data_IF_566243895009
#
_entry.id   IF_566243895009
#
_cell.length_a   1.000
_cell.length_b   1.000
_cell.length_c   1.000
_cell.angle_alpha   90.00
_cell.angle_beta   90.00
_cell.angle_gamma   90.00
#
_symmetry.space_group_name_H-M   'P 1'
#
loop_
_entity.id
_entity.type
_entity.pdbx_description
1 polymer ?
#
# COMPACT_ATOMS: atom_id res chain seq x y z
N UNK A 1 19.18 -30.12 -22.97
CA UNK A 1 18.39 -30.07 -21.96
C UNK A 1 19.16 -29.33 -20.97
N UNK A 2 18.69 -28.38 -20.52
CA UNK A 2 19.58 -27.40 -19.20
C UNK A 2 18.86 -28.16 -18.23
N UNK A 3 19.96 -29.07 -17.23
CA UNK A 3 19.09 -29.47 -16.13
C UNK A 3 18.54 -28.46 -15.00
N UNK A 4 18.81 -27.12 -15.16
CA UNK A 4 17.99 -25.88 -14.15
C UNK A 4 17.07 -25.64 -14.14
N UNK A 5 16.42 -25.64 -15.75
CA UNK A 5 15.09 -25.14 -15.92
C UNK A 5 13.99 -26.15 -16.02
N UNK A 6 12.78 -25.58 -15.97
CA UNK A 6 11.31 -26.20 -16.49
C UNK A 6 11.44 -26.38 -18.16
N UNK A 7 11.12 -27.59 -18.56
CA UNK A 7 10.72 -27.68 -19.76
C UNK A 7 10.23 -26.55 -20.68
N UNK A 8 10.36 -26.06 -21.80
CA UNK A 8 9.83 -24.77 -22.40
C UNK A 8 8.08 -25.00 -22.99
N UNK A 9 7.43 -23.98 -22.14
CA UNK A 9 5.89 -23.64 -21.79
C UNK A 9 5.79 -22.37 -21.99
N UNK A 10 4.71 -21.75 -21.95
CA UNK A 10 4.08 -20.78 -22.06
C UNK A 10 2.63 -20.75 -20.93
N UNK A 11 2.64 -19.58 -20.28
CA UNK A 11 1.61 -19.37 -19.16
C UNK A 11 0.02 -18.96 -20.24
N UNK A 12 -0.93 -19.99 -20.24
CA UNK A 12 -1.72 -19.29 -21.08
C UNK A 12 -3.28 -19.53 -20.76
N UNK A 13 -3.12 -19.60 -19.19
CA UNK A 13 -4.03 -19.56 -17.93
C UNK A 13 -3.58 -19.55 -16.92
N UNK A 14 -4.37 -18.11 -16.37
CA UNK A 14 -3.92 -17.66 -15.42
C UNK A 14 -4.77 -18.00 -14.23
N UNK A 15 -5.64 -19.04 -14.60
CA UNK A 15 -6.09 -19.60 -13.25
C UNK A 15 -5.30 -21.07 -12.90
N UNK A 16 -4.76 -21.70 -14.08
CA UNK A 16 -4.16 -23.13 -13.30
C UNK A 16 -2.78 -22.54 -12.75
N UNK A 17 -2.67 -22.59 -11.31
CA UNK A 17 -2.00 -22.49 -10.60
C UNK A 17 -0.45 -23.27 -10.91
N UNK A 18 -0.33 -24.62 -11.41
CA UNK A 18 0.40 -25.59 -11.87
C UNK A 18 1.20 -25.17 -13.20
N UNK A 19 0.35 -24.73 -14.06
CA UNK A 19 0.91 -23.80 -15.15
C UNK A 19 1.64 -22.18 -14.55
N UNK A 20 1.34 -21.76 -13.99
CA UNK A 20 1.94 -20.52 -13.79
C UNK A 20 3.31 -20.64 -12.83
N UNK A 21 3.25 -21.76 -11.82
CA UNK A 21 4.63 -22.33 -11.08
C UNK A 21 5.74 -23.20 -12.24
N UNK A 22 5.18 -23.71 -13.59
CA UNK A 22 6.21 -24.34 -14.10
C UNK A 22 6.09 -24.16 -15.80
N UNK A 23 5.93 -23.19 -16.05
CA UNK A 23 5.70 -22.50 -17.51
C UNK A 23 6.65 -21.29 -17.39
N UNK A 24 7.19 -20.80 -18.83
CA UNK A 24 8.11 -19.55 -18.80
C UNK A 24 7.00 -18.39 -18.91
N UNK A 25 7.35 -17.24 -17.67
CA UNK A 25 7.37 -15.79 -18.35
C UNK A 25 7.26 -15.60 -20.16
N UNK A 26 6.57 -14.34 -20.36
CA UNK A 26 6.70 -13.69 -21.43
C UNK A 26 6.25 -14.71 -22.48
N UNK A 27 6.76 -14.59 -23.85
CA UNK A 27 6.28 -15.23 -24.92
C UNK A 27 7.38 -15.71 -26.17
N UNK A 28 7.31 -16.24 -27.25
CA UNK A 28 8.51 -16.75 -28.25
C UNK A 28 9.06 -15.97 -28.41
N UNK A 29 8.79 -14.71 -28.24
CA UNK A 29 9.98 -13.81 -28.96
C UNK A 29 10.90 -13.24 -27.78
N UNK A 30 10.54 -13.13 -26.46
CA UNK A 30 10.64 -12.25 -25.33
C UNK A 30 10.17 -14.15 -24.24
N UNK A 31 11.36 -14.93 -24.26
CA UNK A 31 10.49 -15.82 -23.35
C UNK A 31 11.73 -15.01 -22.29
N UNK A 32 11.00 -15.27 -20.67
CA UNK A 32 12.06 -15.69 -19.28
C UNK A 32 11.87 -17.43 -19.06
N UNK A 33 13.31 -17.93 -19.43
CA UNK A 33 13.42 -19.01 -18.83
C UNK A 33 12.85 -19.27 -16.93
N UNK A 34 12.50 -20.29 -17.12
CA UNK A 34 11.96 -20.54 -15.46
C UNK A 34 12.51 -21.40 -15.03
N UNK A 35 13.24 -21.44 -13.53
CA UNK A 35 14.11 -22.23 -13.14
C UNK A 35 13.57 -23.34 -12.29
N UNK A 36 14.15 -24.36 -12.45
CA UNK A 36 12.93 -25.40 -11.64
C UNK A 36 13.25 -25.05 -10.11
N UNK A 37 12.67 -24.70 -9.44
CA UNK A 37 12.87 -24.38 -7.73
C UNK A 37 12.49 -25.68 -6.86
N UNK A 38 12.25 -26.96 -7.62
CA UNK A 38 11.69 -27.80 -6.73
C UNK A 38 13.30 -28.83 -6.80
N UNK A 39 14.32 -28.40 -7.50
CA UNK A 39 15.40 -28.82 -7.51
C UNK A 39 16.24 -28.76 -6.17
N UNK A 40 16.68 -29.56 -5.81
CA UNK A 40 18.41 -29.30 -4.82
C UNK A 40 19.18 -28.58 -4.76
N UNK A 41 19.77 -28.74 -6.21
CA UNK A 41 20.90 -28.06 -6.66
C UNK A 41 20.64 -26.17 -6.82
N UNK A 42 18.90 -25.77 -7.56
CA UNK A 42 19.01 -25.13 -7.60
C UNK A 42 18.63 -24.15 -5.79
N UNK A 43 17.71 -24.90 -5.44
CA UNK A 43 17.28 -24.51 -4.10
C UNK A 43 18.72 -24.05 -3.20
N UNK A 44 19.11 -24.78 -3.15
CA UNK A 44 21.44 -24.90 -2.76
C UNK A 44 21.70 -22.95 -3.15
N UNK A 45 21.67 -23.41 -4.70
CA UNK A 45 21.82 -21.82 -5.04
C UNK A 45 21.44 -20.79 -5.09
N UNK A 46 20.31 -20.72 -4.45
CA UNK A 46 19.52 -19.26 -4.57
C UNK A 46 19.54 -18.70 -3.17
N UNK A 47 19.66 -20.08 -2.04
CA UNK A 47 19.74 -19.90 -0.49
C UNK A 47 21.34 -19.39 -0.49
N UNK A 48 22.29 -19.70 -0.80
CA UNK A 48 23.79 -19.30 -0.86
C UNK A 48 23.55 -17.90 -1.37
N UNK A 49 23.47 -18.01 -2.65
CA UNK A 49 23.34 -16.72 -3.28
C UNK A 49 22.39 -15.95 -2.36
N UNK A 50 21.29 -15.35 -1.83
CA UNK A 50 20.71 -14.52 -0.89
C UNK A 50 21.26 -14.02 0.02
N UNK A 51 22.27 -15.18 0.39
CA UNK A 51 22.92 -15.11 2.31
C UNK A 51 24.16 -14.14 1.81
N UNK A 52 24.78 -14.67 0.39
CA UNK A 52 25.60 -13.82 -0.06
C UNK A 52 25.57 -12.69 -0.11
N UNK A 53 24.22 -12.12 -0.54
CA UNK A 53 23.96 -10.99 -0.96
C UNK A 53 23.89 -9.60 0.05
N UNK A 54 23.33 -10.37 0.75
CA UNK A 54 22.72 -9.89 2.01
C UNK A 54 23.89 -9.82 3.08
N UNK A 55 24.55 -10.97 3.43
CA UNK A 55 25.90 -10.09 3.95
C UNK A 55 27.00 -9.41 3.18
N UNK A 56 27.54 -9.30 1.69
CA UNK A 56 28.41 -8.74 1.26
C UNK A 56 28.35 -7.00 1.59
N UNK A 57 27.00 -6.82 1.06
CA UNK A 57 26.58 -5.74 1.42
C UNK A 57 26.70 -4.70 2.65
N UNK A 58 26.26 -5.83 3.52
CA UNK A 58 25.81 -5.33 4.67
C UNK A 58 27.62 -5.67 5.77
N UNK A 59 28.09 -5.96 4.93
CA UNK A 59 30.06 -6.12 5.26
C UNK A 59 30.63 -4.89 4.85
N UNK A 60 30.60 -4.45 3.90
CA UNK A 60 31.51 -3.19 3.49
C UNK A 60 30.83 -1.63 3.88
N UNK A 61 31.37 -1.20 4.82
CA UNK A 61 31.12 -0.10 5.82
C UNK A 61 29.57 0.17 6.16
N UNK A 62 29.28 1.21 6.90
CA UNK A 62 28.19 1.55 7.97
C UNK A 62 27.10 2.19 7.10
N UNK A 63 26.98 2.08 5.60
CA UNK A 63 26.36 2.95 4.77
C UNK A 63 25.32 2.06 3.77
N UNK A 64 25.56 0.74 3.31
CA UNK A 64 25.33 -0.30 2.63
C UNK A 64 24.76 -1.29 2.63
N UNK A 65 23.62 -1.63 4.44
CA UNK A 65 22.95 -2.69 4.92
C UNK A 65 21.88 -2.60 4.11
N UNK A 66 22.25 -4.42 3.65
CA UNK A 66 20.46 -4.58 3.38
C UNK A 66 19.44 -5.17 4.75
N UNK A 67 18.39 -4.39 4.68
CA UNK A 67 17.78 -4.27 5.64
C UNK A 67 16.37 -5.18 5.22
N UNK A 68 15.94 -5.45 3.89
CA UNK A 68 14.65 -6.09 3.42
C UNK A 68 15.28 -6.38 2.01
N UNK A 69 14.12 -7.01 1.81
CA UNK A 69 14.39 -7.23 0.39
C UNK A 69 12.57 -7.09 -0.61
N UNK A 70 12.33 -6.55 -1.46
CA UNK A 70 11.48 -6.68 -2.32
C UNK A 70 11.71 -8.38 -3.66
N UNK A 71 10.36 -9.00 -3.68
CA UNK A 71 11.15 -10.30 -4.23
C UNK A 71 9.73 -10.33 -4.92
N UNK A 72 10.39 -10.33 -6.60
CA UNK A 72 9.42 -10.28 -7.81
C UNK A 72 8.38 -11.50 -7.97
N UNK A 73 8.00 -11.75 -8.45
CA UNK A 73 7.11 -12.78 -9.40
C UNK A 73 6.70 -14.10 -8.19
N UNK A 74 6.31 -13.86 -6.79
CA UNK A 74 6.53 -15.02 -6.09
C UNK A 74 5.40 -15.77 -6.28
N UNK A 75 3.92 -15.74 -7.03
CA UNK A 75 3.14 -16.50 -7.50
C UNK A 75 3.82 -17.35 -8.71
N UNK A 76 4.87 -17.68 -9.41
CA UNK A 76 5.60 -18.55 -10.12
C UNK A 76 5.88 -19.56 -9.92
N UNK A 77 6.13 -19.54 -8.49
CA UNK A 77 7.31 -20.15 -7.40
C UNK A 77 6.38 -21.23 -6.81
N UNK A 78 7.13 -22.40 -6.56
CA UNK A 78 6.16 -23.42 -5.81
C UNK A 78 6.57 -22.94 -3.86
N UNK A 79 5.25 -23.02 -2.95
CA UNK A 79 5.15 -22.43 -1.85
C UNK A 79 6.36 -22.69 -0.94
N UNK A 80 6.91 -23.96 -1.40
CA UNK A 80 7.57 -24.95 -0.36
C UNK A 80 9.29 -24.30 -0.53
N UNK A 81 9.34 -23.37 -1.54
CA UNK A 81 10.35 -22.68 -1.58
C UNK A 81 10.93 -21.32 -1.03
N UNK A 82 9.86 -20.25 -0.65
CA UNK A 82 9.80 -19.37 -0.03
C UNK A 82 10.30 -19.49 1.58
N UNK A 83 9.92 -20.29 2.37
CA UNK A 83 10.62 -20.28 3.89
C UNK A 83 11.89 -20.53 3.22
N UNK A 84 12.33 -21.36 2.96
CA UNK A 84 13.88 -21.72 2.64
C UNK A 84 14.61 -20.39 2.36
N UNK A 85 14.40 -19.65 1.14
CA UNK A 85 14.66 -18.65 0.51
C UNK A 85 14.94 -17.27 1.96
N UNK A 86 13.67 -16.86 2.69
CA UNK A 86 12.99 -16.03 3.74
C UNK A 86 14.32 -16.22 4.58
N UNK A 87 14.31 -17.51 5.17
CA UNK A 87 15.23 -18.44 6.26
C UNK A 87 16.57 -17.68 6.00
N UNK A 88 16.97 -18.54 4.49
CA UNK A 88 18.51 -18.01 4.50
C UNK A 88 18.78 -16.24 3.82
N UNK A 89 18.09 -15.17 3.52
CA UNK A 89 18.10 -14.05 3.47
C UNK A 89 18.35 -13.24 4.84
N UNK A 90 17.46 -13.77 5.94
CA UNK A 90 18.02 -13.21 7.76
C UNK A 90 16.96 -11.95 7.38
N UNK A 91 16.20 -11.31 6.90
CA UNK A 91 16.03 -9.98 6.90
C UNK A 91 14.39 -10.32 6.05
N UNK A 92 13.75 -8.77 6.30
CA UNK A 92 12.44 -8.76 6.22
C UNK A 92 11.92 -8.89 4.93
N UNK A 93 11.26 -10.14 4.29
CA UNK A 93 11.03 -10.07 2.81
C UNK A 93 9.64 -9.78 2.56
N UNK A 94 9.48 -8.28 1.95
CA UNK A 94 8.56 -7.77 0.89
C UNK A 94 7.86 -8.85 -0.34
N UNK A 95 7.41 -9.46 -0.27
CA UNK A 95 7.13 -10.57 -1.55
C UNK A 95 5.76 -10.59 -2.62
N UNK A 96 6.34 -9.59 -3.64
CA UNK A 96 5.40 -9.86 -4.59
C UNK A 96 4.62 -10.60 -5.59
N UNK A 97 3.22 -10.67 -5.61
CA UNK A 97 2.18 -11.88 -6.25
C UNK A 97 0.91 -10.74 -6.76
N UNK A 98 1.20 -10.75 -8.10
CA UNK A 98 0.80 -10.31 -9.63
C UNK A 98 -0.51 -11.47 -9.85
N UNK A 99 -1.67 -10.40 -10.00
CA UNK A 99 -3.28 -11.59 -10.30
C UNK A 99 -3.51 -10.42 -11.94
N UNK A 100 -3.10 -10.92 -12.83
CA UNK A 100 -3.34 -10.20 -13.73
C UNK A 100 -5.10 -10.67 -14.32
N UNK A 101 -6.00 -10.04 -13.22
CA UNK A 101 -7.39 -10.34 -13.32
C UNK A 101 -7.98 -9.19 -14.43
N UNK A 102 -8.36 -10.27 -16.14
CA UNK A 102 -9.21 -9.63 -16.69
C UNK A 102 -10.46 -9.64 -16.85
N UNK A 103 -11.05 -10.05 -15.32
CA UNK A 103 -12.64 -9.64 -14.77
C UNK A 103 -12.60 -9.70 -13.29
N UNK A 104 -13.21 -9.03 -12.77
CA UNK A 104 -13.38 -8.79 -11.41
C UNK A 104 -14.83 -9.81 -11.70
N UNK A 105 -14.62 -11.20 -10.77
CA UNK A 105 -15.85 -11.74 -10.47
C UNK A 105 -16.30 -12.42 -9.08
N UNK A 106 -17.19 -12.40 -8.55
CA UNK A 106 -16.73 -13.17 -7.42
C UNK A 106 -16.37 -14.43 -6.95
N UNK A 107 -16.32 -15.51 -7.93
CA UNK A 107 -15.46 -16.39 -8.00
C UNK A 107 -13.56 -16.50 -7.81
N UNK A 108 -13.51 -15.19 -8.42
CA UNK A 108 -12.01 -15.35 -8.23
C UNK A 108 -11.33 -14.68 -6.98
N UNK A 109 -12.18 -14.63 -5.87
CA UNK A 109 -12.27 -13.46 -4.48
C UNK A 109 -12.06 -14.77 -3.83
N UNK A 110 -12.63 -15.65 -3.89
CA UNK A 110 -12.69 -17.16 -3.00
C UNK A 110 -11.71 -17.55 -3.28
N UNK A 111 -11.08 -18.32 -4.04
CA UNK A 111 -9.92 -18.94 -4.43
C UNK A 111 -8.37 -17.81 -4.04
N UNK A 112 -8.69 -16.89 -4.50
CA UNK A 112 -7.45 -15.38 -4.05
C UNK A 112 -7.40 -15.36 -2.27
N UNK A 113 -8.83 -15.35 -1.51
CA UNK A 113 -8.48 -15.54 -0.14
C UNK A 113 -8.19 -16.64 0.48
N UNK A 114 -8.04 -17.84 -0.16
CA UNK A 114 -8.00 -19.53 0.15
C UNK A 114 -6.92 -19.45 0.18
N UNK A 115 -5.57 -18.49 -0.59
CA UNK A 115 -4.55 -18.79 -1.54
C UNK A 115 -3.67 -18.06 -0.39
N UNK A 116 -3.99 -16.91 0.38
CA UNK A 116 -3.56 -16.25 1.32
C UNK A 116 -3.25 -16.59 2.64
N UNK A 117 -4.53 -17.36 2.72
CA UNK A 117 -4.00 -18.15 3.88
C UNK A 117 -3.28 -19.23 3.89
N UNK A 118 -2.91 -19.96 3.19
CA UNK A 118 -2.35 -21.03 2.96
C UNK A 118 -0.61 -20.48 2.66
N UNK A 119 -0.50 -19.42 2.29
CA UNK A 119 0.25 -18.81 1.88
C UNK A 119 1.14 -18.08 3.45
N UNK A 120 0.50 -17.54 4.43
CA UNK A 120 0.58 -16.93 5.87
C UNK A 120 0.84 -17.77 6.47
N UNK A 121 0.18 -19.12 6.14
CA UNK A 121 0.94 -20.14 7.36
C UNK A 121 1.78 -20.71 7.14
N UNK A 122 2.75 -20.39 6.11
CA UNK A 122 4.05 -20.87 5.75
C UNK A 122 5.20 -20.07 6.31
N UNK A 123 5.06 -18.95 7.23
CA UNK A 123 5.62 -18.07 7.57
C UNK A 123 6.31 -17.09 6.26
N UNK A 124 5.88 -17.13 5.74
CA UNK A 124 6.43 -16.70 4.29
C UNK A 124 5.53 -14.98 4.35
N UNK A 125 6.26 -13.71 4.11
CA UNK A 125 5.57 -12.81 4.56
C UNK A 125 4.95 -11.84 3.04
N UNK A 126 3.91 -12.37 3.19
CA UNK A 126 3.55 -12.03 1.32
C UNK A 126 2.76 -11.02 1.23
N UNK A 127 3.37 -9.90 0.75
CA UNK A 127 2.95 -8.48 0.73
C UNK A 127 1.94 -8.13 -0.82
N UNK A 128 2.34 -8.78 -2.00
CA UNK A 128 1.92 -9.03 -2.70
C UNK A 128 0.59 -9.14 -3.49
N UNK A 129 0.27 -10.43 -2.92
CA UNK A 129 -0.87 -10.75 -2.99
C UNK A 129 -2.50 -9.40 -2.96
N UNK A 130 -1.69 -9.15 -1.57
CA UNK A 130 -3.23 -8.32 -0.84
C UNK A 130 -3.39 -6.74 -1.50
N UNK A 131 -2.86 -6.84 -2.63
CA UNK A 131 -3.07 -4.93 -3.08
C UNK A 131 -3.58 -4.67 -4.26
N UNK A 132 -3.81 -5.50 -5.33
CA UNK A 132 -4.16 -5.37 -6.53
C UNK A 132 -6.15 -5.22 -6.02
N UNK A 133 -6.31 -6.08 -5.41
CA UNK A 133 -7.70 -5.87 -4.66
C UNK A 133 -8.02 -4.56 -3.99
N UNK A 134 -7.48 -4.19 -3.55
CA UNK A 134 -7.44 -2.52 -2.49
C UNK A 134 -7.12 -1.79 -3.82
N UNK A 135 -6.10 -1.64 -4.57
CA UNK A 135 -5.63 -0.77 -5.36
C UNK A 135 -6.82 -0.73 -6.73
N UNK A 136 -7.28 -1.58 -7.00
CA UNK A 136 -8.62 -1.50 -8.66
C UNK A 136 -9.78 -0.54 -7.70
N UNK A 137 -9.77 -1.35 -6.11
CA UNK A 137 -11.45 -0.46 -5.29
C UNK A 137 -10.80 1.04 -5.07
N UNK A 138 -9.53 1.65 -4.89
CA UNK A 138 -8.85 2.79 -4.53
C UNK A 138 -8.93 3.30 -5.99
N UNK A 139 -8.38 3.20 -7.23
CA UNK A 139 -8.39 3.95 -8.45
C UNK A 139 -10.08 4.02 -8.62
N UNK A 140 -10.64 2.85 -8.71
CA UNK A 140 -12.48 3.15 -9.14
C UNK A 140 -12.81 3.86 -7.78
N UNK A 141 -12.81 4.42 -6.96
CA UNK A 141 -13.78 4.73 -5.77
C UNK A 141 -13.11 6.48 -6.40
N UNK A 142 -11.94 6.79 -6.46
CA UNK A 142 -11.17 8.21 -6.32
C UNK A 142 -10.97 8.75 -7.67
N UNK A 143 -11.51 7.80 -8.95
CA UNK A 143 -11.52 8.32 -10.13
C UNK A 143 -12.65 8.45 -10.70
N UNK A 144 -13.59 7.89 -10.00
CA UNK A 144 -14.94 7.48 -10.57
C UNK A 144 -15.76 8.27 -9.35
N UNK A 145 -16.35 9.75 -9.43
CA UNK A 145 -17.18 10.50 -8.97
C UNK A 145 -18.72 10.07 -8.60
N UNK A 146 -19.03 8.86 -9.68
CA UNK A 146 -20.13 7.94 -9.39
C UNK A 146 -20.31 6.50 -8.29
N UNK A 147 -18.86 6.41 -8.65
CA UNK A 147 -19.12 5.24 -7.57
C UNK A 147 -18.75 5.56 -5.81
N UNK A 148 -19.31 4.79 -5.18
CA UNK A 148 -19.97 4.68 -3.61
C UNK A 148 -18.81 4.12 -3.34
N UNK A 149 -18.51 4.72 -1.35
CA UNK A 149 -17.77 3.91 -0.88
C UNK A 149 -17.89 2.30 -0.77
N UNK A 150 -19.05 1.47 -1.05
CA UNK A 150 -19.66 0.35 -0.61
C UNK A 150 -18.30 -0.73 -0.97
N UNK A 151 -18.09 -0.57 -2.09
CA UNK A 151 -17.07 -2.24 -2.86
C UNK A 151 -15.71 -1.69 -1.84
N UNK A 152 -15.69 -0.44 -1.82
CA UNK A 152 -14.23 -0.16 -1.15
C UNK A 152 -14.05 -0.47 0.42
N UNK A 153 -15.00 -0.61 0.97
CA UNK A 153 -15.38 -0.65 2.41
C UNK A 153 -15.68 -2.22 2.68
N UNK A 154 -16.82 -2.98 1.71
CA UNK A 154 -17.09 -4.35 1.95
C UNK A 154 -14.99 -5.01 1.82
N UNK A 155 -14.39 -4.50 0.65
CA UNK A 155 -13.17 -5.14 0.80
C UNK A 155 -12.30 -5.37 1.46
N UNK A 156 -12.28 -3.80 2.41
CA UNK A 156 -11.26 -3.75 3.78
C UNK A 156 -11.43 -4.30 4.52
N UNK A 157 -13.01 -4.00 5.03
CA UNK A 157 -13.47 -5.48 5.65
C UNK A 157 -13.56 -6.77 5.91
N UNK A 158 -13.32 -7.15 4.52
CA UNK A 158 -13.17 -8.50 4.08
C UNK A 158 -11.64 -9.09 4.18
N UNK A 159 -10.65 -7.97 3.92
CA UNK A 159 -9.25 -8.34 4.16
C UNK A 159 -8.46 -8.25 5.64
N UNK A 160 -9.31 -7.51 6.55
CA UNK A 160 -9.30 -6.87 7.49
C UNK A 160 -9.62 -8.92 8.64
N UNK A 161 -10.63 -9.17 8.04
CA UNK A 161 -11.26 -9.99 8.53
C UNK A 161 -10.44 -12.08 7.89
N UNK A 162 -9.23 -11.71 6.97
CA UNK A 162 -9.25 -12.61 6.17
C UNK A 162 -7.59 -12.53 6.75
N UNK A 163 -7.17 -11.72 6.19
CA UNK A 163 -5.71 -11.39 6.59
C UNK A 163 -5.14 -11.57 7.98
N UNK A 164 -4.37 -12.64 8.16
CA UNK A 164 -3.41 -12.69 9.60
C UNK A 164 -2.65 -11.43 10.44
N UNK A 165 -2.32 -10.40 9.64
CA UNK A 165 -2.00 -8.78 10.10
C UNK A 165 -1.86 -8.41 8.57
N UNK A 166 -3.06 -7.03 8.74
CA UNK A 166 -2.43 -5.80 7.68
C UNK A 166 -1.68 -5.00 8.27
N UNK A 167 -1.09 -4.99 9.07
CA UNK A 167 -0.02 -3.95 9.14
C UNK A 167 1.36 -4.58 8.80
N UNK A 168 1.47 -5.61 8.67
CA UNK A 168 2.90 -6.23 7.74
C UNK A 168 2.94 -6.27 6.27
N UNK A 169 1.35 -5.44 5.83
CA UNK A 169 1.13 -5.15 4.37
C UNK A 169 1.71 -4.40 3.73
N UNK A 170 1.89 -3.96 2.42
CA UNK A 170 2.40 -2.77 2.13
C UNK A 170 1.59 -1.51 1.54
N UNK A 171 0.22 -1.98 1.04
CA UNK A 171 0.09 -0.59 0.32
C UNK A 171 0.01 -0.50 -0.71
N UNK A 172 -0.10 0.42 -1.83
CA UNK A 172 0.92 1.03 -2.76
C UNK A 172 -0.86 2.29 -4.07
N UNK A 173 -0.57 2.75 -4.71
CA UNK A 173 -1.53 3.49 -5.69
C UNK A 173 -1.10 3.70 -6.76
N UNK A 174 0.00 3.84 -6.69
CA UNK A 174 0.87 3.41 -8.79
C UNK A 174 2.29 2.50 -7.58
N UNK A 175 2.39 2.10 -9.33
CA UNK A 175 3.58 1.33 -9.45
C UNK A 175 4.35 1.43 -11.18
N UNK A 176 5.03 0.39 -11.42
CA UNK A 176 5.52 0.14 -12.34
C UNK A 176 5.07 -0.68 -13.61
N UNK A 177 3.73 -1.38 -12.55
CA UNK A 177 3.84 -2.34 -14.09
C UNK A 177 1.72 -2.22 -14.03
N UNK A 178 1.49 -1.07 -13.64
CA UNK A 178 -0.17 0.06 -13.97
C UNK A 178 -0.03 1.18 -14.18
N UNK A 179 -0.94 1.74 -14.84
CA UNK A 179 -0.99 3.10 -15.17
C UNK A 179 -0.60 3.81 -13.82
N UNK A 180 -0.52 4.96 -13.51
CA UNK A 180 -0.38 6.38 -12.75
C UNK A 180 -1.73 6.49 -12.54
N UNK A 181 -1.74 6.91 -11.35
CA UNK A 181 -3.30 7.79 -10.86
C UNK A 181 -3.12 8.98 -11.67
N UNK A 182 -2.37 9.88 -12.13
CA UNK A 182 -2.62 10.94 -13.04
C UNK A 182 -3.15 10.43 -14.27
N UNK A 183 -2.57 8.99 -14.63
CA UNK A 183 -3.37 8.74 -16.35
C UNK A 183 -4.78 8.67 -16.01
N UNK A 184 -5.82 8.22 -14.76
CA UNK A 184 -7.02 8.47 -14.59
C UNK A 184 -8.05 9.34 -14.91
N UNK A 185 -6.63 10.41 -13.98
CA UNK A 185 -7.58 11.72 -13.30
C UNK A 185 -6.79 12.85 -13.06
N UNK A 186 -6.25 13.68 -13.50
CA UNK A 186 -5.60 14.95 -13.71
C UNK A 186 -6.08 15.86 -12.13
N UNK A 187 -7.11 15.39 -11.60
CA UNK A 187 -7.71 15.78 -10.42
C UNK A 187 -6.44 15.94 -8.79
N UNK A 188 -5.79 17.30 -9.10
CA UNK A 188 -5.09 17.28 -7.77
C UNK A 188 -5.64 16.83 -6.23
N UNK A 189 -7.15 17.13 -5.78
CA UNK A 189 -7.32 16.81 -4.59
C UNK A 189 -7.99 14.74 -5.09
N UNK A 190 -8.39 14.51 -5.73
CA UNK A 190 -8.39 13.19 -5.74
C UNK A 190 -6.99 12.41 -5.74
N UNK A 191 -6.27 13.30 -6.25
CA UNK A 191 -4.76 12.40 -5.60
C UNK A 191 -4.11 12.37 -4.42
N UNK A 192 -4.66 13.95 -3.55
CA UNK A 192 -4.18 14.19 -2.64
C UNK A 192 -4.89 12.72 -1.41
N UNK A 193 -6.05 13.21 -2.06
CA UNK A 193 -6.56 11.80 -1.10
C UNK A 193 -6.58 10.22 -1.41
N UNK A 194 -6.43 9.72 -2.22
CA UNK A 194 -5.33 8.75 -2.49
C UNK A 194 -4.20 8.26 -1.80
N UNK A 195 -3.39 9.60 -2.12
CA UNK A 195 -2.10 9.12 -0.95
C UNK A 195 -2.45 9.22 0.17
N UNK A 196 -3.16 10.31 0.63
CA UNK A 196 -3.50 10.34 1.97
C UNK A 196 -3.73 8.47 2.73
N UNK A 197 -4.73 8.03 2.04
CA UNK A 197 -4.84 6.70 2.17
C UNK A 197 -3.92 5.68 2.23
N UNK A 198 -2.81 5.79 1.63
CA UNK A 198 -2.18 5.08 0.97
C UNK A 198 -0.52 5.37 2.44
N UNK A 199 -0.68 6.82 2.84
CA UNK A 199 -0.20 6.97 3.74
C UNK A 199 -0.21 6.80 5.57
N UNK A 200 -1.65 6.69 6.08
CA UNK A 200 -2.15 6.65 7.23
C UNK A 200 -2.97 5.80 7.18
N UNK A 201 -3.53 4.07 6.40
CA UNK A 201 -3.87 3.38 6.23
C UNK A 201 -2.92 2.10 7.37
N UNK A 202 -3.47 1.24 7.37
CA UNK A 202 -2.67 0.26 7.55
C UNK A 202 -1.44 -0.64 6.60
N UNK A 203 -0.52 -0.90 6.84
CA UNK A 203 0.59 -1.55 6.17
C UNK A 203 1.89 -0.50 6.87
N UNK A 204 3.22 -1.03 5.70
CA UNK A 204 4.47 -0.32 5.94
C UNK A 204 4.83 0.72 4.90
N UNK A 205 4.49 2.78 5.42
CA UNK A 205 4.96 3.34 4.37
C UNK A 205 6.14 3.59 4.67
N UNK A 206 7.19 2.80 3.91
CA UNK A 206 8.41 2.68 3.66
C UNK A 206 8.75 3.56 2.56
N UNK A 207 9.00 4.91 3.22
CA UNK A 207 8.98 6.38 2.39
C UNK A 207 10.62 6.31 2.04
N UNK A 208 11.42 5.76 2.31
CA UNK A 208 13.00 5.64 2.66
C UNK A 208 13.69 4.85 1.47
N UNK A 209 14.08 4.96 0.47
CA UNK A 209 14.99 4.42 -0.39
C UNK A 209 14.85 2.70 -0.80
N UNK A 210 13.94 2.44 -0.82
CA UNK A 210 13.24 1.37 -2.02
C UNK A 210 12.17 2.32 -2.87
N UNK A 211 12.56 2.21 -4.28
CA UNK A 211 11.98 2.55 -5.20
C UNK A 211 10.40 2.26 -5.69
N UNK A 212 10.22 0.87 -4.82
CA UNK A 212 8.91 0.38 -4.89
C UNK A 212 8.47 0.32 -3.97
N UNK A 213 8.37 0.99 -3.16
CA UNK A 213 7.58 0.69 -1.86
C UNK A 213 6.90 2.17 -1.40
N UNK A 214 5.55 2.77 -2.08
CA UNK A 214 4.56 3.23 -1.45
C UNK A 214 4.12 4.06 -2.36
N UNK A 215 5.27 5.53 -2.47
CA UNK A 215 4.56 6.52 -3.24
C UNK A 215 6.37 6.19 -4.31
N UNK A 216 5.25 5.66 -5.68
CA UNK A 216 6.05 5.63 -6.70
C UNK A 216 6.47 6.49 -7.10
N UNK A 217 8.25 6.62 -7.79
CA UNK A 217 8.68 7.92 -8.17
C UNK A 217 8.27 8.50 -8.88
N UNK A 218 7.86 9.95 -8.87
CA UNK A 218 7.12 10.82 -9.80
C UNK A 218 5.93 11.41 -9.64
N UNK A 219 4.84 10.23 -8.58
CA UNK A 219 3.68 10.22 -8.19
C UNK A 219 3.57 11.39 -7.32
N UNK A 220 4.73 11.76 -6.48
CA UNK A 220 4.51 13.12 -5.88
C UNK A 220 4.98 14.07 -6.86
N UNK A 221 5.24 14.54 -8.29
CA UNK A 221 4.78 15.06 -8.75
C UNK A 221 4.01 15.15 -10.26
N UNK A 222 2.92 14.54 -9.67
CA UNK A 222 1.93 13.77 -10.35
C UNK A 222 2.17 13.38 -11.80
N UNK A 223 2.80 12.52 -12.34
CA UNK A 223 3.05 11.74 -13.45
C UNK A 223 1.99 11.24 -13.99
N UNK A 224 2.14 11.19 -14.86
CA UNK A 224 0.85 10.69 -15.56
C UNK A 224 0.82 9.62 -16.92
N UNK A 225 1.67 8.87 -16.65
CA UNK A 225 2.48 7.78 -17.69
C UNK A 225 1.16 6.65 -17.48
N UNK A 226 0.88 6.12 -18.87
CA UNK A 226 0.12 5.31 -19.27
C UNK A 226 0.51 3.62 -18.67
N UNK A 227 0.09 2.52 -19.59
CA UNK A 227 1.05 1.44 -19.31
C UNK A 227 2.36 1.25 -19.72
N UNK A 228 3.50 0.32 -19.27
CA UNK A 228 4.85 -0.01 -19.66
C UNK A 228 4.96 0.30 -21.13
N UNK A 229 6.01 1.24 -21.50
CA UNK A 229 6.89 1.86 -20.72
C UNK A 229 6.56 3.25 -20.51
N UNK A 230 5.36 3.60 -20.83
CA UNK A 230 4.78 4.92 -20.03
C UNK A 230 5.20 5.50 -18.90
N UNK A 231 4.52 4.46 -17.61
CA UNK A 231 4.37 4.53 -16.36
C UNK A 231 6.18 4.63 -15.68
N UNK A 232 7.19 4.58 -16.73
CA UNK A 232 8.75 4.77 -16.12
C UNK A 232 9.29 6.17 -16.18
N UNK A 233 8.34 7.45 -16.41
CA UNK A 233 9.42 8.48 -16.46
C UNK A 233 10.30 8.81 -15.97
N UNK A 234 11.44 9.38 -16.52
CA UNK A 234 12.52 9.88 -15.60
C UNK A 234 12.14 11.02 -14.60
N UNK A 235 12.36 10.98 -13.47
CA UNK A 235 11.96 12.22 -12.33
C UNK A 235 12.77 13.11 -12.15
N UNK A 236 14.42 13.36 -12.95
CA UNK A 236 15.13 14.51 -12.83
C UNK A 236 14.63 15.57 -13.43
N UNK A 237 14.04 15.62 -15.15
CA UNK A 237 13.15 16.49 -15.53
C UNK A 237 12.64 17.44 -14.74
N UNK A 238 11.83 16.64 -13.80
CA UNK A 238 11.31 17.65 -13.17
C UNK A 238 12.31 18.81 -11.92
N UNK A 239 13.38 19.01 -11.83
CA UNK A 239 14.56 19.13 -11.05
C UNK A 239 13.95 19.10 -9.70
N UNK A 240 13.62 17.92 -9.31
CA UNK A 240 13.17 17.81 -7.97
C UNK A 240 12.81 18.69 -7.00
N UNK A 241 11.57 19.01 -7.69
CA UNK A 241 11.16 20.08 -7.41
C UNK A 241 10.15 19.50 -5.99
N UNK A 242 10.58 20.13 -4.35
CA UNK A 242 10.29 19.98 -3.26
C UNK A 242 9.30 20.82 -2.95
N UNK A 243 8.26 21.85 -3.54
CA UNK A 243 7.64 22.35 -3.75
C UNK A 243 5.77 21.92 -4.22
N UNK A 244 6.13 20.98 -4.94
CA UNK A 244 4.42 20.39 -5.30
C UNK A 244 3.71 20.13 -4.39
N UNK A 245 2.64 20.11 -4.31
CA UNK A 245 1.17 19.80 -3.71
C UNK A 245 1.91 18.40 -3.21
N UNK A 246 1.94 17.58 -3.84
CA UNK A 246 2.34 16.07 -3.29
C UNK A 246 3.39 15.97 -2.66
N UNK A 247 4.42 16.50 -3.27
CA UNK A 247 5.41 16.33 -2.04
C UNK A 247 5.10 16.81 -0.85
N UNK A 248 4.81 18.21 -0.72
CA UNK A 248 4.57 19.08 0.72
C UNK A 248 3.34 17.64 1.53
N UNK A 249 2.15 17.51 0.32
CA UNK A 249 1.49 16.50 1.64
C UNK A 249 2.05 15.09 1.94
N UNK A 250 2.85 14.54 1.03
CA UNK A 250 3.84 13.39 1.61
C UNK A 250 4.66 13.63 2.60
N UNK A 251 5.44 14.68 2.58
CA UNK A 251 6.01 15.17 3.67
C UNK A 251 4.98 15.55 5.32
N UNK A 252 4.29 16.07 5.59
CA UNK A 252 3.33 16.27 5.93
C UNK A 252 2.80 15.06 6.85
N UNK A 253 2.04 14.10 6.17
CA UNK A 253 1.55 12.63 6.10
C UNK A 253 2.94 11.46 6.81
N UNK A 254 4.34 11.69 6.23
CA UNK A 254 5.28 11.41 6.87
C UNK A 254 5.38 11.67 8.20
N UNK A 255 5.51 12.35 8.31
CA UNK A 255 5.72 13.45 10.27
C UNK A 255 4.74 13.01 11.07
N UNK A 256 2.79 13.12 10.49
CA UNK A 256 2.35 12.71 11.45
C UNK A 256 2.09 11.00 11.82
N UNK A 257 2.53 10.77 10.79
CA UNK A 257 2.71 8.93 11.06
C UNK A 257 3.64 8.35 11.93
N UNK A 258 4.99 9.32 11.49
CA UNK A 258 6.18 8.79 12.47
C UNK A 258 6.11 9.63 14.11
N UNK A 259 5.44 10.32 13.90
CA UNK A 259 5.06 10.91 15.61
C UNK A 259 3.72 10.05 16.34
N UNK A 260 2.78 9.80 15.22
CA UNK A 260 2.11 8.86 15.64
C UNK A 260 2.67 7.27 16.40
N UNK A 261 3.76 6.85 15.30
CA UNK A 261 4.37 5.86 15.67
C UNK A 261 5.26 6.25 17.13
N UNK A 262 5.94 7.18 17.04
CA UNK A 262 6.65 7.19 18.13
C UNK A 262 5.78 7.63 19.72
N UNK A 263 4.38 7.85 19.82
CA UNK A 263 4.03 8.47 21.13
C UNK A 263 2.94 7.14 21.34
N UNK A 264 2.82 6.25 20.70
CA UNK A 264 2.10 5.11 20.89
C UNK A 264 2.68 3.83 20.15
N UNK A 265 3.30 2.50 21.06
CA UNK A 265 4.01 1.12 20.83
C UNK A 265 2.60 0.81 20.39
N UNK A 266 1.89 0.96 19.67
CA UNK A 266 0.83 -0.08 19.19
C UNK A 266 0.09 0.68 18.02
N UNK A 267 0.20 1.75 17.31
CA UNK A 267 0.13 2.67 16.66
C UNK A 267 0.58 1.89 15.28
N UNK A 268 1.92 0.79 15.28
CA UNK A 268 2.26 0.20 14.53
C UNK A 268 1.62 -1.22 13.72
N UNK A 269 0.81 -1.49 15.50
CA UNK A 269 0.39 -3.23 15.22
C UNK A 269 -1.27 -3.27 15.05
N UNK A 270 -1.84 -2.14 15.33
CA UNK A 270 -3.01 -1.91 15.38
C UNK A 270 -3.73 -1.77 14.08
N UNK A 271 -4.86 -2.76 13.90
CA UNK A 271 -5.33 -2.71 12.60
C UNK A 271 -6.52 -1.51 12.22
N UNK A 272 -6.46 -0.85 11.80
CA UNK A 272 -7.14 0.33 10.68
C UNK A 272 -8.64 -0.34 10.77
N UNK A 273 -9.69 0.58 11.32
CA UNK A 273 -11.20 0.50 11.36
C UNK A 273 -12.03 1.16 10.39
N UNK A 274 -12.86 1.39 9.90
CA UNK A 274 -13.75 1.90 9.00
C UNK A 274 -15.06 2.57 10.70
N UNK A 275 -14.81 3.96 10.92
CA UNK A 275 -15.84 4.26 11.93
C UNK A 275 -17.09 5.13 11.12
N UNK A 276 -16.76 5.62 10.09
CA UNK A 276 -18.15 6.02 9.40
C UNK A 276 -17.94 6.10 7.63
N UNK A 277 -18.65 5.88 6.98
CA UNK A 277 -18.98 6.08 6.36
C UNK A 277 -20.26 6.22 5.40
N UNK A 278 -20.47 6.76 4.22
CA UNK A 278 -21.77 7.07 3.19
C UNK A 278 -21.10 7.10 2.02
N UNK A 279 -21.98 7.41 0.69
CA UNK A 279 -21.89 7.17 -0.67
C UNK A 279 -20.44 7.76 -0.81
N UNK A 280 -19.93 8.97 -0.61
CA UNK A 280 -19.33 9.58 -0.73
C UNK A 280 -17.85 10.00 0.05
N UNK A 281 -18.01 9.72 1.63
CA UNK A 281 -16.56 9.74 2.81
C UNK A 281 -16.87 8.95 3.23
N UNK A 282 -15.37 8.25 3.63
CA UNK A 282 -14.76 7.28 4.43
C UNK A 282 -14.42 7.90 5.27
N UNK A 283 -14.15 7.29 6.79
CA UNK A 283 -13.35 8.24 7.74
C UNK A 283 -13.20 6.35 8.28
N UNK A 284 -11.55 6.71 8.69
CA UNK A 284 -10.76 5.48 9.21
C UNK A 284 -10.24 6.16 10.42
N UNK A 285 -10.05 5.20 11.46
CA UNK A 285 -9.20 5.06 12.81
C UNK A 285 -8.49 4.38 12.92
N UNK A 286 -7.44 4.69 12.89
CA UNK A 286 -5.88 3.99 13.41
C UNK A 286 -4.94 4.61 14.97
N UNK A 287 -4.77 3.37 15.66
CA UNK A 287 -4.93 3.37 17.30
C UNK A 287 -6.45 3.12 17.58
N UNK A 288 -5.84 3.58 19.26
CA UNK A 288 -6.73 4.17 20.40
C UNK A 288 -6.90 5.30 20.55
N UNK A 289 -8.01 5.84 21.62
CA UNK A 289 -8.75 7.03 21.84
C UNK A 289 -7.71 7.83 22.08
N UNK A 290 -6.31 7.71 22.72
CA UNK A 290 -5.50 8.59 23.24
C UNK A 290 -4.45 8.97 22.05
N UNK A 291 -3.89 8.27 21.37
CA UNK A 291 -3.29 8.11 20.15
C UNK A 291 -3.85 8.02 18.82
N UNK A 292 -5.06 8.23 18.62
CA UNK A 292 -5.83 8.35 17.36
C UNK A 292 -4.82 9.03 16.26
N UNK A 293 -5.01 8.29 15.10
CA UNK A 293 -5.17 9.13 13.96
C UNK A 293 -6.37 8.78 13.31
N UNK A 294 -7.07 9.66 13.11
CA UNK A 294 -8.39 9.98 12.84
C UNK A 294 -8.27 10.26 10.58
N UNK A 295 -8.66 9.68 10.24
CA UNK A 295 -8.10 9.97 8.63
C UNK A 295 -10.13 10.15 7.79
N UNK A 296 -10.22 11.20 7.28
CA UNK A 296 -11.42 11.41 6.71
C UNK A 296 -11.11 12.06 5.21
N UNK A 297 -11.92 10.74 4.30
CA UNK A 297 -11.75 11.07 2.95
C UNK A 297 -12.58 10.95 1.94
N UNK A 298 -12.57 11.54 1.00
CA UNK A 298 -13.48 11.64 -0.45
C UNK A 298 -13.41 11.59 -1.20
N UNK A 299 -14.16 11.22 -2.75
CA UNK A 299 -14.45 11.14 -3.82
C UNK A 299 -14.79 12.18 -4.47
N UNK A 300 -15.10 13.38 -4.09
CA UNK A 300 -15.66 14.43 -4.44
C UNK A 300 -15.23 15.34 -5.92
N UNK A 301 -13.47 15.67 -5.27
CA UNK A 301 -12.70 15.90 -6.56
C UNK A 301 -12.69 17.85 -5.88
N UNK A 302 -11.84 18.43 -7.01
CA UNK A 302 -11.79 19.75 -6.85
C UNK A 302 -13.00 20.95 -6.97
N UNK A 303 -13.89 20.46 -7.66
CA UNK A 303 -15.06 20.54 -7.77
C UNK A 303 -15.90 20.60 -6.96
N UNK A 304 -15.80 19.83 -5.59
CA UNK A 304 -16.91 20.02 -4.44
C UNK A 304 -17.51 21.39 -4.17
N UNK A 305 -18.25 21.81 -3.47
CA UNK A 305 -18.56 22.77 -2.43
C UNK A 305 -18.13 22.30 -0.87
N UNK A 306 -18.12 23.52 -0.27
CA UNK A 306 -17.81 22.82 1.61
C UNK A 306 -18.78 22.56 1.71
N UNK A 307 -18.86 20.96 2.53
CA UNK A 307 -19.49 20.80 3.28
C UNK A 307 -19.13 20.23 4.90
N UNK A 308 -20.35 19.58 5.29
CA UNK A 308 -20.09 19.13 6.83
C UNK A 308 -20.22 17.84 6.79
N UNK A 309 -19.17 16.98 7.43
CA UNK A 309 -19.91 15.06 7.65
C UNK A 309 -20.04 15.45 8.84
N UNK A 310 -21.25 14.96 9.16
CA UNK A 310 -21.48 14.35 10.78
C UNK A 310 -21.14 12.95 11.10
N UNK A 311 -20.19 13.00 12.15
CA UNK A 311 -19.92 11.62 12.75
C UNK A 311 -20.44 11.18 14.00
N UNK A 312 -21.42 10.41 14.21
CA UNK A 312 -21.81 10.02 15.32
C UNK A 312 -20.98 9.84 16.76
N UNK A 313 -19.94 8.57 16.18
CA UNK A 313 -18.96 8.44 16.95
C UNK A 313 -17.85 8.37 16.22
N UNK A 314 -16.47 8.67 16.31
CA UNK A 314 -15.56 8.43 16.02
C UNK A 314 -14.43 7.66 17.08
N UNK A 315 -14.85 7.17 17.67
CA UNK A 315 -13.78 6.91 19.17
C UNK A 315 -12.51 7.63 19.48
N UNK A 316 -12.99 8.72 19.16
CA UNK A 316 -12.41 9.57 20.19
C UNK A 316 -13.31 10.14 21.80
N UNK A 317 -12.36 10.38 22.81
CA UNK A 317 -13.16 10.88 24.01
C UNK A 317 -13.57 11.88 24.00
N UNK A 318 -14.91 12.11 24.52
CA UNK A 318 -16.14 13.29 24.44
C UNK A 318 -15.36 14.58 25.10
N UNK A 319 -15.37 15.51 24.68
CA UNK A 319 -14.62 17.42 24.70
C UNK A 319 -13.15 16.58 24.82
N UNK A 320 -12.50 16.24 23.97
CA UNK A 320 -11.34 16.15 23.43
C UNK A 320 -11.27 16.98 22.13
N UNK A 321 -10.27 18.13 22.51
CA UNK A 321 -10.03 19.32 21.30
C UNK A 321 -9.11 18.16 20.56
N UNK A 322 -9.28 18.18 19.11
CA UNK A 322 -8.40 17.54 17.64
C UNK A 322 -8.22 18.55 16.88
N UNK A 323 -7.18 18.49 16.11
CA UNK A 323 -6.30 19.31 15.21
C UNK A 323 -6.46 18.45 13.75
N UNK A 324 -6.96 19.09 12.38
CA UNK A 324 -6.58 18.65 11.73
C UNK A 324 -5.31 19.39 10.91
N UNK A 325 -4.46 17.84 11.17
CA UNK A 325 -3.33 18.09 10.56
C UNK A 325 -2.90 18.76 9.01
N UNK A 326 -3.91 18.21 8.16
CA UNK A 326 -3.47 18.73 6.93
C UNK A 326 -3.78 20.23 6.61
N UNK A 327 -5.10 20.89 7.56
CA UNK A 327 -5.47 22.17 7.16
C UNK A 327 -5.37 22.82 8.04
N UNK A 328 -4.77 23.05 9.31
CA UNK A 328 -4.43 23.22 10.77
C UNK A 328 -6.30 23.78 11.47
N UNK A 329 -6.75 23.02 11.31
CA UNK A 329 -8.15 23.58 11.97
C UNK A 329 -8.57 22.85 13.04
N UNK A 330 -9.04 23.24 14.30
CA UNK A 330 -9.31 22.39 15.35
C UNK A 330 -10.97 22.52 15.13
N UNK A 331 -10.88 21.40 15.88
CA UNK A 331 -12.90 20.43 16.13
C UNK A 331 -12.56 20.52 17.51
N UNK A 332 -13.90 20.33 17.74
CA UNK A 332 -13.99 19.55 19.80
C UNK A 332 -15.00 18.24 19.56
N UNK A 333 -14.32 17.14 20.23
CA UNK A 333 -15.77 15.62 19.78
C UNK A 333 -16.33 16.04 20.63
N UNK A 334 -17.97 15.81 20.25
CA UNK A 334 -18.70 16.22 21.29
C UNK A 334 -19.03 15.40 22.22
N UNK A 335 -20.12 14.75 23.92
CA UNK A 335 -19.82 14.26 24.76
C UNK A 335 -20.45 12.56 24.50
N UNK A 336 -20.52 12.36 23.33
CA UNK A 336 -21.30 11.18 22.42
C UNK A 336 -19.97 10.41 21.95
N UNK A 337 -18.61 11.29 21.66
CA UNK A 337 -17.99 10.83 20.52
C UNK A 337 -17.93 11.54 19.64
N UNK A 338 -18.97 12.17 19.00
CA UNK A 338 -19.39 12.71 17.71
C UNK A 338 -18.31 13.87 17.16
N UNK A 339 -17.80 13.93 15.90
CA UNK A 339 -17.49 14.55 15.67
C UNK A 339 -17.75 15.28 13.93
N UNK A 340 -17.58 16.57 14.17
CA UNK A 340 -17.82 17.31 12.36
C UNK A 340 -16.67 17.90 11.88
N UNK A 341 -17.10 17.24 10.76
CA UNK A 341 -15.42 17.57 10.13
C UNK A 341 -15.96 18.57 8.60
N UNK A 342 -15.48 19.59 8.38
CA UNK A 342 -15.90 20.70 7.22
C UNK A 342 -14.47 20.36 6.19
N UNK A 343 -15.38 19.67 5.53
CA UNK A 343 -14.39 19.56 3.93
C UNK A 343 -14.33 20.90 3.26
N UNK A 344 -13.31 21.21 2.51
CA UNK A 344 -12.90 22.16 1.87
C UNK A 344 -12.82 21.98 0.24
N UNK A 345 -13.62 21.74 -0.87
CA UNK A 345 -13.18 21.56 -2.15
C UNK A 345 -12.60 20.00 -1.96
N UNK A 346 -13.54 19.54 -1.26
CA UNK A 346 -12.79 17.93 -1.24
C UNK A 346 -11.85 17.53 -0.55
N UNK A 347 -10.86 18.42 0.15
CA UNK A 347 -9.51 18.18 0.36
C UNK A 347 -9.21 16.59 1.82
N UNK A 348 -8.59 15.87 1.78
CA UNK A 348 -8.59 15.15 3.05
C UNK A 348 -8.55 15.53 4.33
N UNK A 349 -9.29 15.16 5.00
CA UNK A 349 -8.72 15.78 6.75
C UNK A 349 -8.00 14.31 7.26
N UNK A 350 -6.64 15.07 8.19
CA UNK A 350 -6.35 13.79 9.01
C UNK A 350 -6.40 14.52 10.44
N UNK A 351 -7.22 13.96 11.32
CA UNK A 351 -6.87 14.25 12.57
C UNK A 351 -6.56 13.91 14.10
N UNK A 352 -6.01 14.44 15.10
CA UNK A 352 -5.44 13.94 15.91
C UNK A 352 -5.60 14.50 17.20
N UNK A 353 -5.38 14.45 18.55
CA UNK A 353 -5.43 15.14 19.06
C UNK A 353 -4.83 16.63 19.80
N UNK A 354 -5.51 17.31 20.27
CA UNK A 354 -4.95 18.68 20.30
C UNK A 354 -3.97 18.91 21.49
N UNK A 355 -3.83 17.94 22.80
CA UNK A 355 -3.39 17.65 23.59
C UNK A 355 -1.93 16.91 23.13
N UNK A 356 -1.91 16.19 21.59
CA UNK A 356 -1.24 15.56 21.27
C UNK A 356 -0.37 16.60 20.32
N UNK A 357 1.01 17.01 20.95
CA UNK A 357 1.74 18.38 20.09
C UNK A 357 2.46 17.94 18.81
N UNK A 358 1.24 16.84 17.64
CA UNK A 358 1.12 16.99 16.50
C UNK A 358 1.39 17.96 16.11
N UNK A 359 0.67 19.16 16.08
CA UNK A 359 0.17 20.10 15.88
C UNK A 359 1.26 21.13 15.98
N UNK A 360 1.81 21.37 17.18
CA UNK A 360 3.20 22.55 17.23
C UNK A 360 4.36 22.33 16.86
N UNK A 361 5.02 20.80 16.22
CA UNK A 361 5.86 20.45 15.39
C UNK A 361 6.16 21.48 14.11
N UNK A 362 4.85 20.93 13.56
CA UNK A 362 4.44 20.62 12.19
C UNK A 362 3.76 22.38 11.47
N UNK A 363 3.35 23.07 12.42
CA UNK A 363 2.80 23.96 11.98
C UNK A 363 3.93 25.31 11.53
N UNK A 364 5.20 25.16 12.05
CA UNK A 364 6.15 26.10 11.46
C UNK A 364 7.12 25.93 10.26
N UNK A 365 6.95 24.75 9.25
CA UNK A 365 8.18 24.41 8.28
C UNK A 365 7.37 24.28 6.94
#
# INVERSE_FOLDING_TARGET
>A
MYPYFHSVCFIDDNNNQTKIELCDLGNSAYPLPDLNTTQPAVRDLHTAWIKYLVSTYSSLSLTHQVDGLRVDTVRHVEKSFWPLFNDAAGVYCCMMAMWIISAITRITWTVYFHMLREYFHAKVLMMGIHKEVRYFQLVQFFTNSSATSKNLIGQFQAQNKKCKDTTLLGSFTENHDLPRFGNFTSDMVLAKNIVTYTMLTDGIPISSLLTDILVYQGQEQHFHGGTDPHDREPLWPTNYNTSSPLYVLVKQLNAIRSLAIARSDTYSTTQSRVVYADDHNIAFQKSDSESMVLMVLNNLGERAESYTVEMKDVGFEGGLQVTDVLSCRNATVDYYGGLDVEFVGGLPSGLAGADSDISSKYQTS
#
